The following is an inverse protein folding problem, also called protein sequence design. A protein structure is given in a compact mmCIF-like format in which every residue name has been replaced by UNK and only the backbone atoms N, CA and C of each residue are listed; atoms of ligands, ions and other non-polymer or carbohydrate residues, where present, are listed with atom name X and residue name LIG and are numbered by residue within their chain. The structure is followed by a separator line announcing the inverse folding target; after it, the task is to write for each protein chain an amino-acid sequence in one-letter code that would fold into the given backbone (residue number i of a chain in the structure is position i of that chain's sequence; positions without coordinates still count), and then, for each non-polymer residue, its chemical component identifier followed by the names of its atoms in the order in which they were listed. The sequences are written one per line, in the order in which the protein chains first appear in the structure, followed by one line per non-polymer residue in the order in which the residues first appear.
data_IF_561366642269
#
_entry.id   IF_561366642269
#
_cell.length_a   1.000
_cell.length_b   1.000
_cell.length_c   1.000
_cell.angle_alpha   90.00
_cell.angle_beta   90.00
_cell.angle_gamma   90.00
#
_symmetry.space_group_name_H-M   'P 1'
#
loop_
_entity.id
_entity.type
_entity.pdbx_description
1 polymer ?
#
# COMPACT_ATOMS: atom_id res chain seq x y z
N UNK A 1 -12.66 2.98 -8.16
CA UNK A 1 -11.87 2.44 -7.59
C UNK A 1 -10.58 2.96 -7.28
N UNK A 2 -10.02 2.77 -5.80
CA UNK A 2 -8.73 3.53 -5.46
C UNK A 2 -7.38 2.66 -5.03
N UNK A 3 -6.36 2.24 -5.89
CA UNK A 3 -5.22 1.45 -5.76
C UNK A 3 -4.20 1.85 -5.43
N UNK A 4 -3.43 1.39 -4.61
CA UNK A 4 -2.01 1.54 -4.15
C UNK A 4 -1.21 0.29 -4.36
N UNK A 5 0.12 0.71 -4.95
CA UNK A 5 0.95 -0.49 -5.40
C UNK A 5 2.38 0.10 -3.90
N UNK A 6 2.74 -0.99 -3.62
CA UNK A 6 3.94 -0.84 -2.63
C UNK A 6 5.07 -1.74 -2.67
N UNK A 7 6.20 -1.38 -2.48
CA UNK A 7 7.11 -2.64 -2.16
C UNK A 7 6.88 -3.22 -0.51
N UNK A 8 7.37 -4.03 -0.49
CA UNK A 8 6.85 -5.05 0.68
C UNK A 8 8.74 -5.82 0.92
N UNK A 9 8.72 -6.19 2.26
CA UNK A 9 9.68 -7.20 2.47
C UNK A 9 8.79 -8.60 3.11
N UNK A 10 8.83 -9.78 2.52
CA UNK A 10 8.42 -10.83 2.85
C UNK A 10 9.32 -11.59 3.75
N UNK A 11 8.92 -12.23 5.22
CA UNK A 11 10.18 -12.61 6.42
C UNK A 11 10.84 -13.80 5.96
N UNK A 12 9.84 -14.91 5.25
CA UNK A 12 10.43 -15.99 4.84
C UNK A 12 11.08 -16.08 3.36
N UNK A 13 11.34 -14.69 2.77
CA UNK A 13 12.15 -14.71 1.46
C UNK A 13 12.81 -13.11 1.86
N UNK A 14 13.35 -13.10 2.57
CA UNK A 14 13.83 -11.48 2.76
C UNK A 14 14.77 -10.90 1.48
N UNK A 15 15.36 -11.54 1.10
CA UNK A 15 16.37 -11.71 -0.18
C UNK A 15 15.41 -10.45 -1.58
N UNK A 16 14.30 -10.96 -1.36
CA UNK A 16 13.71 -10.84 -2.89
C UNK A 16 12.33 -9.62 -2.31
N UNK A 17 12.55 -8.90 -3.52
CA UNK A 17 11.69 -7.71 -3.19
C UNK A 17 10.15 -7.97 -4.03
N UNK A 18 9.03 -7.82 -3.23
CA UNK A 18 7.49 -8.45 -3.59
C UNK A 18 7.14 -6.82 -3.59
N UNK A 19 6.02 -6.63 -4.58
CA UNK A 19 5.26 -5.68 -4.65
C UNK A 19 3.92 -6.28 -4.11
N UNK A 20 3.02 -5.60 -3.29
CA UNK A 20 1.68 -5.05 -3.10
C UNK A 20 0.98 -4.96 -3.48
N UNK A 21 -0.02 -4.77 -4.61
CA UNK A 21 -1.23 -3.69 -4.96
C UNK A 21 -2.23 -3.95 -3.82
N UNK A 22 -3.12 -3.15 -4.05
CA UNK A 22 -4.24 -3.19 -2.55
C UNK A 22 -5.23 -2.14 -3.25
N UNK A 23 -6.55 -2.86 -3.77
CA UNK A 23 -7.29 -2.02 -4.71
C UNK A 23 -8.51 -2.33 -3.82
N UNK A 24 -9.73 -0.66 -3.77
CA UNK A 24 -10.77 -0.85 -3.01
C UNK A 24 -11.67 -0.11 -3.82
N UNK A 25 -13.47 -0.09 -3.63
CA UNK A 25 -13.84 0.46 -3.94
C UNK A 25 -13.85 1.93 -3.03
N UNK A 26 -14.46 1.93 -1.85
CA UNK A 26 -15.13 3.21 -1.00
C UNK A 26 -13.95 3.33 -0.12
N UNK A 27 -13.96 2.40 0.85
CA UNK A 27 -12.75 1.51 1.75
C UNK A 27 -12.40 0.33 1.82
N UNK A 28 -11.26 0.03 3.00
CA UNK A 28 -11.40 -1.35 2.76
C UNK A 28 -12.50 -2.00 3.47
N UNK A 29 -12.89 -1.24 4.38
CA UNK A 29 -14.35 -1.87 5.21
C UNK A 29 -15.22 -2.62 4.03
N UNK A 30 -15.54 -2.12 3.29
CA UNK A 30 -16.20 -2.45 2.01
C UNK A 30 -16.32 -3.84 0.90
N UNK A 31 -14.55 -4.48 1.58
CA UNK A 31 -13.73 -5.12 0.91
C UNK A 31 -12.71 -4.49 -0.56
N UNK A 32 -11.66 -5.61 -0.31
CA UNK A 32 -10.52 -4.57 -1.42
C UNK A 32 -10.25 -6.27 -1.88
N UNK A 33 -9.32 -6.17 -2.75
CA UNK A 33 -8.25 -6.98 -3.54
C UNK A 33 -7.16 -7.03 -3.49
N UNK A 34 -6.27 -7.62 -3.36
CA UNK A 34 -5.09 -8.01 -3.02
C UNK A 34 -4.25 -8.70 -4.37
N UNK A 35 -3.22 -7.77 -4.63
CA UNK A 35 -2.47 -8.36 -5.94
C UNK A 35 -0.53 -8.83 -5.32
N UNK A 36 -0.31 -9.39 -5.47
CA UNK A 36 1.26 -9.53 -4.74
C UNK A 36 1.99 -10.16 -6.44
N UNK A 37 3.22 -9.56 -6.57
CA UNK A 37 4.27 -9.83 -7.46
C UNK A 37 5.35 -10.16 -6.93
N UNK A 38 6.22 -10.94 -7.27
CA UNK A 38 7.74 -10.92 -6.91
C UNK A 38 8.74 -10.30 -8.50
N UNK A 39 7.69 -10.18 -9.48
CA UNK A 39 8.26 -9.21 -11.15
C UNK A 39 7.66 -11.15 -12.06
N UNK A 40 8.03 -12.03 -11.55
CA UNK A 40 8.08 -13.16 -12.66
C UNK A 40 6.77 -14.11 -12.03
N UNK A 41 6.23 -14.06 -10.73
CA UNK A 41 5.20 -14.55 -10.73
C UNK A 41 4.09 -13.67 -10.13
N UNK A 42 2.69 -13.98 -9.85
CA UNK A 42 1.93 -13.13 -9.32
C UNK A 42 0.59 -13.69 -8.82
N UNK A 43 -0.01 -13.38 -7.36
CA UNK A 43 -1.14 -13.82 -6.86
C UNK A 43 -2.04 -12.79 -6.80
N UNK A 44 -3.36 -13.37 -6.34
CA UNK A 44 -4.23 -12.55 -6.36
C UNK A 44 -5.52 -13.02 -5.13
N UNK A 45 -6.01 -11.63 -4.50
CA UNK A 45 -6.71 -12.70 -3.22
C UNK A 45 -7.83 -11.39 -3.13
N UNK A 46 -9.05 -11.78 -2.80
CA UNK A 46 -10.20 -10.71 -2.54
C UNK A 46 -10.76 -11.03 -1.22
N UNK A 47 -11.12 -9.76 -0.81
CA UNK A 47 -11.39 -9.89 0.70
C UNK A 47 -13.04 -8.64 0.74
N UNK A 48 -13.63 -9.68 1.26
CA UNK A 48 -15.11 -8.98 1.30
C UNK A 48 -15.38 -8.42 2.41
N UNK A 49 -16.56 -7.82 2.85
CA UNK A 49 -16.70 -7.05 3.90
C UNK A 49 -17.03 -8.03 4.64
N UNK A 50 -18.27 -8.75 4.50
CA UNK A 50 -18.46 -10.21 5.67
C UNK A 50 -17.18 -10.34 6.05
N UNK A 51 -16.12 -10.59 5.52
CA UNK A 51 -15.11 -11.23 5.73
C UNK A 51 -14.17 -10.43 7.01
N UNK A 52 -14.41 -8.78 6.33
CA UNK A 52 -13.99 -7.75 7.12
C UNK A 52 -14.23 -7.96 8.37
N UNK A 53 -15.42 -7.21 8.47
CA UNK A 53 -16.67 -7.76 9.41
C UNK A 53 -16.20 -8.61 10.59
N UNK A 54 -16.61 -10.04 10.10
CA UNK A 54 -16.75 -11.35 10.67
C UNK A 54 -14.92 -11.52 11.68
N UNK A 55 -13.72 -10.70 10.98
CA UNK A 55 -12.69 -11.17 11.18
C UNK A 55 -12.38 -10.08 12.45
N UNK A 56 -12.91 -8.83 12.22
CA UNK A 56 -12.98 -7.46 13.66
C UNK A 56 -14.12 -8.01 14.91
N UNK A 57 -15.03 -8.95 14.60
CA UNK A 57 -15.90 -9.56 15.52
C UNK A 57 -14.76 -10.62 16.09
N UNK A 58 -14.32 -11.54 15.47
CA UNK A 58 -13.24 -12.23 16.12
C UNK A 58 -11.94 -11.99 17.27
N UNK A 59 -11.46 -10.86 16.35
CA UNK A 59 -10.48 -10.06 17.15
C UNK A 59 -10.98 -9.60 18.66
N UNK A 60 -12.30 -9.66 18.26
CA UNK A 60 -12.90 -8.31 19.59
C UNK A 60 -12.51 -7.05 19.47
N UNK A 61 -12.51 -6.63 18.46
CA UNK A 61 -11.83 -5.53 18.25
C UNK A 61 -13.43 -4.66 17.49
N UNK A 62 -13.64 -3.26 17.43
CA UNK A 62 -14.61 -2.37 16.75
C UNK A 62 -14.10 -2.41 15.16
N UNK A 63 -14.78 -2.26 14.25
CA UNK A 63 -14.96 -2.81 12.65
C UNK A 63 -14.16 -1.54 11.86
N UNK A 64 -14.08 -0.34 12.83
CA UNK A 64 -13.16 0.79 12.70
C UNK A 64 -11.95 1.06 12.54
N UNK A 65 -11.55 0.04 13.95
CA UNK A 65 -10.04 0.37 14.43
C UNK A 65 -9.97 -1.28 13.45
N UNK A 66 -9.93 -1.88 13.12
CA UNK A 66 -9.73 -2.66 12.62
C UNK A 66 -8.99 -2.42 11.23
N UNK A 67 -10.70 -1.47 10.51
CA UNK A 67 -10.29 -0.80 9.12
C UNK A 67 -9.02 0.32 8.75
N UNK A 68 -8.90 1.21 9.72
CA UNK A 68 -7.95 2.09 10.06
C UNK A 68 -6.31 0.82 10.27
N UNK A 69 -6.63 0.14 10.93
CA UNK A 69 -5.04 -0.79 11.32
C UNK A 69 -4.83 -1.27 9.61
N UNK A 70 -6.10 -1.87 9.58
CA UNK A 70 -5.45 -2.77 8.17
C UNK A 70 -5.20 -1.02 6.62
N UNK A 71 -5.59 -0.30 7.04
CA UNK A 71 -5.38 0.53 6.06
C UNK A 71 -3.51 1.73 6.45
N UNK A 72 -3.13 1.14 7.69
CA UNK A 72 -1.59 1.05 8.14
C UNK A 72 -0.87 0.02 7.44
N UNK A 73 -1.25 -1.16 7.42
CA UNK A 73 -0.76 -2.28 7.20
C UNK A 73 -0.35 -2.53 5.95
N UNK A 74 -1.78 -2.06 4.78
CA UNK A 74 -1.27 -2.48 3.66
C UNK A 74 -0.91 -1.15 2.87
N UNK A 75 -1.09 0.09 3.46
CA UNK A 75 -1.14 1.21 2.49
C UNK A 75 -0.17 2.51 2.74
N UNK A 76 1.04 2.20 3.97
CA UNK A 76 1.69 3.07 4.86
C UNK A 76 2.96 2.62 4.17
N UNK A 77 3.61 3.40 3.05
CA UNK A 77 5.05 3.21 2.91
C UNK A 77 5.92 3.80 3.98
N UNK A 78 7.19 3.42 3.80
CA UNK A 78 7.91 3.46 5.01
C UNK A 78 8.92 4.61 4.10
N UNK A 79 8.92 5.13 3.23
CA UNK A 79 9.77 5.90 2.60
C UNK A 79 9.52 7.53 3.03
N UNK A 80 9.01 7.54 3.85
CA UNK A 80 9.17 8.80 5.00
C UNK A 80 9.60 9.26 6.13
N UNK A 81 10.64 8.60 6.42
CA UNK A 81 11.51 8.42 7.35
C UNK A 81 13.09 9.10 7.44
N UNK A 82 13.59 9.54 6.04
CA UNK A 82 14.71 10.26 6.07
C UNK A 82 14.27 11.28 6.96
N UNK A 83 14.80 11.33 8.18
CA UNK A 83 14.88 12.53 8.99
C UNK A 83 14.91 12.17 10.68
N UNK A 84 14.15 11.20 11.07
CA UNK A 84 14.43 10.57 12.68
C UNK A 84 14.67 9.24 12.85
N UNK A 85 16.25 8.74 12.60
CA UNK A 85 16.29 7.73 13.59
C UNK A 85 15.75 8.04 15.31
N UNK A 86 14.37 7.73 15.44
CA UNK A 86 13.87 7.09 16.54
C UNK A 86 14.00 5.84 16.09
N UNK A 87 14.87 5.20 16.81
CA UNK A 87 15.93 4.22 18.04
C UNK A 87 13.83 3.91 18.94
N UNK A 88 13.44 3.13 18.32
CA UNK A 88 11.94 2.50 18.38
C UNK A 88 10.92 2.02 17.95
N UNK A 89 10.52 2.50 16.63
CA UNK A 89 9.95 2.01 15.66
C UNK A 89 10.45 0.72 14.60
N UNK A 90 10.35 -0.19 15.27
CA UNK A 90 10.81 -1.54 15.37
C UNK A 90 9.41 -1.98 14.07
N UNK A 91 9.46 -2.41 12.84
CA UNK A 91 8.64 -2.95 11.94
C UNK A 91 7.13 -3.47 12.49
N UNK A 92 6.70 -2.34 12.48
CA UNK A 92 5.04 -2.61 12.79
C UNK A 92 4.38 -3.88 12.76
N UNK A 93 4.48 -3.82 11.52
CA UNK A 93 3.76 -5.05 10.46
C UNK A 93 5.40 -5.86 9.98
N UNK A 94 4.55 -7.16 10.12
CA UNK A 94 5.54 -8.28 9.34
C UNK A 94 4.59 -8.61 8.22
N UNK A 95 5.40 -9.38 6.72
CA UNK A 95 4.41 -9.85 6.02
C UNK A 95 4.93 -11.50 5.97
N UNK A 96 4.11 -12.02 5.79
CA UNK A 96 4.30 -13.29 6.19
C UNK A 96 3.74 -13.91 4.76
N UNK A 97 4.59 -14.92 3.78
CA UNK A 97 4.09 -15.35 2.86
C UNK A 97 4.17 -17.31 2.79
N UNK A 98 3.38 -18.37 3.03
CA UNK A 98 3.53 -19.81 2.82
C UNK A 98 4.16 -20.06 2.16
N UNK A 99 5.29 -21.36 1.91
CA UNK A 99 5.93 -21.96 1.00
C UNK A 99 5.13 -22.27 -0.50
N UNK A 100 3.65 -22.48 -0.31
CA UNK A 100 2.69 -22.61 -1.37
C UNK A 100 2.60 -21.55 -2.32
N UNK A 101 2.84 -20.35 -1.68
CA UNK A 101 2.45 -18.77 -1.83
C UNK A 101 0.96 -18.79 -1.85
N UNK A 102 -0.04 -19.44 -0.88
CA UNK A 102 -1.10 -19.20 -1.03
C UNK A 102 -1.84 -18.84 0.04
N UNK A 103 -1.19 -18.75 1.07
CA UNK A 103 -1.21 -18.01 2.34
C UNK A 103 -0.58 -16.51 2.91
N UNK A 104 -1.10 -15.28 2.50
CA UNK A 104 -0.23 -14.49 2.75
C UNK A 104 -0.53 -14.02 4.32
N UNK A 105 -0.11 -13.76 5.57
CA UNK A 105 -0.09 -13.17 6.40
C UNK A 105 0.49 -11.66 7.33
N UNK A 106 0.10 -11.16 7.93
CA UNK A 106 0.97 -10.36 8.38
C UNK A 106 0.95 -10.12 10.32
N UNK A 107 1.79 -9.42 11.32
CA UNK A 107 2.30 -9.99 12.26
C UNK A 107 1.26 -9.13 13.18
N UNK A 108 1.38 -8.47 12.99
CA UNK A 108 0.21 -6.90 13.80
C UNK A 108 -1.37 -7.42 14.22
N UNK A 109 -1.42 -7.87 12.69
CA UNK A 109 -2.96 -8.65 13.10
C UNK A 109 -2.65 -9.84 12.99
N UNK A 110 -2.79 -10.90 13.18
CA UNK A 110 -2.56 -12.61 13.20
C UNK A 110 -4.00 -12.65 11.87
N UNK A 111 -4.15 -11.97 10.59
CA UNK A 111 -4.86 -11.85 9.75
C UNK A 111 -4.08 -12.65 8.32
N UNK A 112 -4.66 -14.14 8.18
CA UNK A 112 -4.29 -14.79 6.85
C UNK A 112 -5.20 -14.43 6.47
N UNK A 113 -4.64 -13.95 4.67
CA UNK A 113 -5.84 -13.82 3.85
C UNK A 113 -4.99 -14.98 2.65
N UNK A 114 -6.32 -15.63 2.05
CA UNK A 114 -5.47 -16.23 1.11
C UNK A 114 -5.59 -15.36 -0.39
N UNK A 115 -4.14 -15.98 -0.91
CA UNK A 115 -4.00 -16.01 -2.27
C UNK A 115 -3.94 -16.78 -3.13
N UNK A 116 -4.38 -16.48 -4.46
CA UNK A 116 -4.32 -17.78 -5.60
C UNK A 116 -3.31 -17.57 -6.50
N UNK A 117 -3.00 -18.32 -7.14
CA UNK A 117 -1.76 -17.53 -8.15
C UNK A 117 -3.03 -17.03 -9.38
N UNK A 118 -2.48 -16.06 -10.08
CA UNK A 118 -2.93 -15.20 -11.20
C UNK A 118 -2.79 -16.35 -12.37
N UNK A 119 -4.01 -16.42 -12.59
CA UNK A 119 -4.14 -17.02 -14.37
C UNK A 119 -3.46 -15.87 -15.31
N UNK A 120 -3.16 -15.08 -15.35
CA UNK A 120 -2.79 -14.24 -16.15
C UNK A 120 -1.44 -13.30 -15.48
N UNK A 121 -0.26 -14.03 -14.73
CA UNK A 121 0.86 -12.92 -14.01
C UNK A 121 1.50 -12.05 -14.78
N UNK A 122 1.35 -12.05 -15.97
CA UNK A 122 2.28 -11.33 -17.55
C UNK A 122 1.51 -9.74 -17.37
N UNK A 123 0.04 -10.27 -17.40
CA UNK A 123 -1.16 -9.07 -18.14
C UNK A 123 -0.98 -7.86 -16.10
N UNK A 124 -1.10 -9.02 -15.13
CA UNK A 124 -1.37 -8.56 -13.71
C UNK A 124 0.17 -7.49 -13.65
N UNK A 125 1.18 -8.22 -13.79
CA UNK A 125 2.23 -7.09 -14.01
C UNK A 125 2.38 -6.00 -14.53
N UNK A 126 1.68 -6.19 -16.46
CA UNK A 126 2.20 -4.86 -16.75
C UNK A 126 1.10 -4.17 -16.24
N UNK A 127 0.12 -4.30 -16.03
CA UNK A 127 -1.53 -3.48 -15.65
C UNK A 127 -0.95 -2.69 -14.35
N UNK A 128 0.11 -3.37 -13.49
CA UNK A 128 0.54 -2.74 -12.29
C UNK A 128 1.31 -1.74 -12.33
N UNK A 129 2.67 -1.99 -13.68
CA UNK A 129 3.78 -0.80 -13.82
C UNK A 129 2.97 -0.13 -14.75
N UNK A 130 2.25 -0.05 -15.19
CA UNK A 130 1.24 0.69 -16.19
C UNK A 130 0.32 1.96 -15.46
N UNK A 131 -0.29 1.75 -14.33
CA UNK A 131 -1.10 2.15 -13.28
C UNK A 131 0.30 3.02 -12.86
N UNK A 132 1.08 2.46 -12.27
CA UNK A 132 2.32 3.22 -11.62
C UNK A 132 2.82 4.57 -12.42
N UNK A 133 3.17 4.07 -13.43
CA UNK A 133 3.81 5.48 -14.50
C UNK A 133 2.52 6.23 -14.78
N UNK A 134 0.96 6.08 -14.76
CA UNK A 134 -0.08 7.07 -15.32
C UNK A 134 0.36 7.85 -13.98
N UNK A 135 0.39 7.01 -12.50
CA UNK A 135 0.19 8.18 -11.46
C UNK A 135 1.24 8.94 -10.99
N UNK A 136 2.61 8.31 -11.73
CA UNK A 136 3.92 9.49 -11.91
C UNK A 136 3.81 10.69 -12.98
N UNK A 137 2.81 10.42 -14.07
CA UNK A 137 3.14 11.31 -15.21
C UNK A 137 2.37 12.29 -14.37
N UNK A 138 0.54 11.78 -13.61
CA UNK A 138 -0.16 12.79 -12.57
C UNK A 138 1.00 13.47 -11.85
N UNK A 139 1.64 13.50 -10.98
CA UNK A 139 2.22 13.64 -9.67
C UNK A 139 3.47 14.62 -10.88
N UNK A 140 3.57 14.29 -11.89
CA UNK A 140 4.85 15.68 -12.26
C UNK A 140 4.20 16.49 -12.61
N UNK A 141 2.96 16.46 -13.06
CA UNK A 141 2.26 17.87 -13.66
C UNK A 141 1.74 18.35 -12.36
N UNK A 142 1.35 17.75 -11.45
CA UNK A 142 1.07 18.65 -10.06
C UNK A 142 2.60 19.05 -9.32
N UNK A 143 3.51 18.50 -9.65
CA UNK A 143 4.67 18.78 -9.17
C UNK A 143 5.30 20.51 -9.89
N UNK A 144 5.39 20.04 -11.10
CA UNK A 144 5.03 21.11 -11.92
C UNK A 144 4.06 22.63 -11.70
N UNK A 145 3.32 22.21 -11.14
CA UNK A 145 2.14 23.82 -10.92
C UNK A 145 2.44 23.99 -9.47
N UNK A 146 2.48 23.20 -8.32
CA UNK A 146 2.89 23.35 -7.14
C UNK A 146 3.78 24.43 -7.77
N UNK A 147 5.42 24.05 -7.96
CA UNK A 147 6.37 24.79 -7.68
C UNK A 147 6.80 25.90 -8.67
N UNK A 148 5.70 26.41 -9.84
CA UNK A 148 5.44 27.73 -10.33
C UNK A 148 4.88 28.42 -9.03
N UNK A 149 3.51 28.10 -8.44
CA UNK A 149 2.94 28.48 -7.53
C UNK A 149 3.46 29.32 -6.32
N UNK A 150 4.70 28.12 -5.50
CA UNK A 150 6.01 28.13 -5.25
C UNK A 150 6.97 29.43 -5.43
N UNK A 151 7.10 29.45 -6.62
CA UNK A 151 7.73 30.78 -7.41
C UNK A 151 6.89 31.97 -7.22
N UNK A 152 5.83 32.22 -7.50
CA UNK A 152 4.67 33.03 -7.25
C UNK A 152 4.49 33.86 -6.49
N UNK A 153 4.61 33.13 -5.25
CA UNK A 153 4.40 33.48 -3.50
C UNK A 153 5.85 34.03 -3.36
N UNK A 154 6.68 33.35 -3.53
CA UNK A 154 8.25 33.68 -3.44
C UNK A 154 8.77 35.32 -3.48
N UNK A 155 8.04 35.62 -4.79
CA UNK A 155 8.29 37.12 -4.84
C UNK A 155 7.22 37.94 -5.02
N UNK A 156 5.73 37.81 -4.59
CA UNK A 156 5.19 38.08 -4.09
C UNK A 156 5.61 38.56 -2.48
N UNK A 157 5.75 37.58 -1.74
CA UNK A 157 6.47 37.88 -0.87
C UNK A 157 7.58 38.91 -0.45
N UNK A 158 8.73 38.68 -1.42
CA UNK A 158 9.95 39.45 -1.76
C UNK A 158 9.32 41.39 -1.62
N UNK A 159 8.38 41.03 -2.48
CA UNK A 159 7.69 42.41 -3.37
C UNK A 159 7.25 43.17 -1.60
N UNK A 160 6.38 42.31 -0.90
CA UNK A 160 6.05 42.64 0.41
C UNK A 160 7.02 43.40 1.07
N UNK A 161 8.46 42.57 1.65
CA UNK A 161 9.48 42.96 2.36
C UNK A 161 10.58 44.38 1.70
N UNK A 162 9.90 44.98 0.74
CA UNK A 162 11.19 45.75 -0.09
C UNK A 162 10.27 46.91 -0.25
N UNK A 163 9.04 47.43 0.46
CA UNK A 163 8.13 47.97 0.23
C UNK A 163 7.89 48.40 2.08
#
# INVERSE_FOLDING_TARGET
MSGIVRQITIVTHPDNPYFLRVDWAEDLGAGFTLALTDGSSAWIGEVSEDEVTKEANELGVTRENYVQELHQALTRSEEGREGERREGHKEMYSFHLTPDHCHFSYQKISNDILLHPAPDHVGLNREMIGQSLKRSTVLESENCQLLKENRRLKQQHQQILTK
#
